data_IF_275253594749
#
_entry.id   IF_275253594749
#
_cell.length_a   1.000
_cell.length_b   1.000
_cell.length_c   1.000
_cell.angle_alpha   90.00
_cell.angle_beta   90.00
_cell.angle_gamma   90.00
#
_symmetry.space_group_name_H-M   'P 1'
#
loop_
_entity.id
_entity.type
_entity.pdbx_description
1 polymer ?
#
# COMPACT_ATOMS: atom_id res chain seq x y z
N UNK A 1 -4.37 2.08 17.50
CA UNK A 1 -5.09 1.03 16.43
C UNK A 1 -3.89 0.58 15.52
N UNK A 2 -3.79 -0.75 15.50
CA UNK A 2 -2.24 -1.65 14.96
C UNK A 2 -2.55 -1.48 13.22
N UNK A 3 -1.72 -1.10 12.37
CA UNK A 3 -1.71 -0.78 11.06
C UNK A 3 -0.33 -1.54 10.16
N UNK A 4 -1.09 -1.77 9.40
CA UNK A 4 0.51 -3.09 8.78
C UNK A 4 1.07 -1.53 7.20
N UNK A 5 2.17 -1.25 7.71
CA UNK A 5 2.91 -0.24 6.94
C UNK A 5 4.03 -1.14 6.05
N UNK A 6 3.88 -0.74 5.04
CA UNK A 6 5.15 -1.44 3.73
C UNK A 6 5.80 -0.21 3.31
N UNK A 7 6.82 -0.42 3.74
CA UNK A 7 8.16 0.30 2.80
C UNK A 7 8.44 -0.07 1.24
N UNK A 8 7.86 0.23 0.48
CA UNK A 8 7.36 -0.12 -1.02
C UNK A 8 9.09 0.01 -1.79
N UNK A 9 10.19 0.82 -1.06
CA UNK A 9 11.56 0.45 -1.71
C UNK A 9 12.18 -0.90 -1.14
N UNK A 10 11.89 -1.17 -0.50
CA UNK A 10 12.88 -2.56 -0.02
C UNK A 10 12.40 -3.26 0.65
N UNK A 11 10.80 -3.61 0.53
CA UNK A 11 9.44 -4.37 1.05
C UNK A 11 9.67 -5.03 2.46
N UNK A 12 9.96 -3.92 3.41
CA UNK A 12 10.23 -4.37 4.88
C UNK A 12 8.86 -4.55 4.94
N UNK A 13 8.03 -4.78 6.08
CA UNK A 13 6.46 -4.58 6.71
C UNK A 13 6.31 -4.70 8.06
N UNK A 14 6.12 -3.66 8.44
CA UNK A 14 5.95 -3.52 9.51
C UNK A 14 4.62 -3.12 10.59
N UNK A 15 4.23 -3.74 11.58
CA UNK A 15 2.91 -3.21 12.32
C UNK A 15 3.37 -2.25 13.34
N UNK A 16 2.56 -0.94 13.50
CA UNK A 16 2.56 -0.39 14.29
C UNK A 16 1.70 0.52 14.54
N UNK A 17 1.52 0.79 15.97
CA UNK A 17 0.71 1.43 16.65
C UNK A 17 0.32 2.53 16.16
N UNK A 18 -1.08 3.20 15.44
CA UNK A 18 -0.89 4.69 15.08
C UNK A 18 -2.28 5.03 15.84
N UNK A 19 -2.22 6.32 16.26
CA UNK A 19 -4.07 7.16 16.44
C UNK A 19 -5.35 6.46 15.74
N UNK A 20 -6.11 6.32 16.60
CA UNK A 20 -7.20 6.36 15.63
C UNK A 20 -7.49 7.49 14.38
N UNK A 21 -8.22 7.02 13.19
CA UNK A 21 -8.19 8.12 12.44
C UNK A 21 -9.85 9.14 12.44
N UNK A 22 -9.54 10.20 12.42
CA UNK A 22 -10.89 11.23 12.49
C UNK A 22 -11.91 10.99 11.68
N UNK A 23 -12.59 11.46 11.85
CA UNK A 23 -14.47 11.28 11.00
C UNK A 23 -14.37 12.65 10.20
N UNK A 24 -14.95 12.79 8.99
CA UNK A 24 -15.46 14.15 8.48
C UNK A 24 -16.74 13.70 8.09
N UNK A 25 -17.21 14.83 7.56
CA UNK A 25 -18.54 14.75 6.76
C UNK A 25 -18.39 14.08 5.60
N UNK A 26 -19.58 12.59 5.32
CA UNK A 26 -19.31 12.10 4.51
C UNK A 26 -18.46 10.81 4.48
N UNK A 27 -17.94 10.51 5.52
CA UNK A 27 -16.58 9.32 5.99
C UNK A 27 -17.18 8.14 6.95
N UNK A 28 -17.23 6.94 7.27
CA UNK A 28 -17.42 5.89 8.18
C UNK A 28 -15.74 5.54 8.63
N UNK A 29 -16.13 5.70 10.36
CA UNK A 29 -15.28 4.90 10.91
C UNK A 29 -15.18 3.44 10.68
N UNK A 30 -14.98 2.82 10.99
CA UNK A 30 -15.19 0.82 10.48
C UNK A 30 -14.06 0.04 11.64
N UNK A 31 -14.70 -0.36 12.74
CA UNK A 31 -13.65 -0.93 13.45
C UNK A 31 -13.77 -2.52 12.88
N UNK A 32 -12.20 -2.65 12.07
CA UNK A 32 -12.00 -4.06 11.70
C UNK A 32 -11.57 -5.33 12.57
N UNK A 33 -12.57 -5.80 12.54
CA UNK A 33 -11.69 -7.26 13.01
C UNK A 33 -10.81 -8.18 12.71
N UNK A 34 -10.75 -8.21 11.21
CA UNK A 34 -9.82 -9.11 10.99
C UNK A 34 -9.47 -8.76 9.36
N UNK A 35 -8.09 -8.59 9.54
CA UNK A 35 -7.57 -8.66 8.42
C UNK A 35 -6.85 -9.59 7.21
N UNK A 36 -6.81 -9.77 6.09
CA UNK A 36 -6.22 -10.94 5.03
C UNK A 36 -4.74 -10.01 4.79
N UNK A 37 -3.68 -10.43 4.59
CA UNK A 37 -2.75 -9.94 3.75
C UNK A 37 -2.70 -11.27 2.46
N UNK A 38 -2.77 -10.45 0.96
CA UNK A 38 -2.51 -11.34 0.01
C UNK A 38 -1.00 -11.36 -1.18
N UNK A 39 -0.59 -11.92 -0.57
CA UNK A 39 1.15 -12.41 -0.79
C UNK A 39 1.50 -11.83 -2.26
N UNK A 40 0.53 -12.20 -3.46
CA UNK A 40 0.23 -11.64 -4.45
C UNK A 40 0.89 -10.27 -4.94
N UNK A 41 0.19 -8.98 -4.03
CA UNK A 41 -0.26 -7.53 -4.04
C UNK A 41 1.07 -7.53 -3.55
N UNK A 42 1.33 -7.87 -1.82
CA UNK A 42 2.99 -7.48 -1.18
C UNK A 42 3.81 -7.70 -2.65
N UNK A 43 4.04 -8.96 -3.09
CA UNK A 43 5.09 -8.68 -4.02
C UNK A 43 4.94 -8.04 -5.35
N UNK A 44 3.63 -7.83 -5.60
CA UNK A 44 3.65 -6.82 -6.51
C UNK A 44 4.25 -5.82 -6.85
N UNK A 45 3.83 -5.00 -5.04
CA UNK A 45 4.30 -3.86 -4.65
C UNK A 45 5.68 -3.63 -4.28
N UNK A 46 6.62 -4.52 -4.03
CA UNK A 46 7.92 -4.64 -3.88
C UNK A 46 8.54 -4.69 -5.16
N UNK A 47 7.75 -5.27 -6.13
CA UNK A 47 8.13 -5.19 -7.38
C UNK A 47 8.33 -4.43 -8.37
N UNK A 48 7.28 -3.71 -7.64
CA UNK A 48 7.33 -1.93 -8.38
C UNK A 48 8.27 -1.04 -7.55
N UNK A 49 8.24 -1.31 -6.83
CA UNK A 49 9.15 -0.19 -5.86
C UNK A 49 11.17 -0.31 -6.47
N UNK A 50 11.61 -2.11 -6.43
CA UNK A 50 12.52 -1.88 -6.99
C UNK A 50 12.76 -1.77 -8.33
N UNK A 51 11.82 -1.66 -9.43
CA UNK A 51 11.37 -1.40 -10.86
C UNK A 51 12.56 -0.03 -10.80
N UNK A 52 13.43 0.16 -12.63
CA UNK A 52 13.88 1.09 -12.80
C UNK A 52 12.50 2.01 -13.40
N UNK A 53 13.03 3.54 -13.87
CA UNK A 53 11.86 4.04 -14.45
C UNK A 53 10.90 3.74 -15.87
N UNK A 54 11.79 3.43 -16.71
CA UNK A 54 11.41 2.37 -17.30
C UNK A 54 10.74 1.01 -17.60
N UNK A 55 10.55 0.22 -16.53
CA UNK A 55 9.99 -0.56 -16.14
C UNK A 55 8.88 -0.40 -15.29
N UNK A 56 8.71 0.50 -14.44
CA UNK A 56 7.72 1.36 -13.87
C UNK A 56 7.01 1.65 -14.78
N UNK A 57 6.98 2.61 -16.15
CA UNK A 57 6.52 3.34 -17.34
C UNK A 57 6.14 1.85 -18.14
N UNK A 58 6.67 0.83 -18.26
CA UNK A 58 6.24 0.06 -18.98
C UNK A 58 4.91 -0.85 -18.07
N UNK A 59 5.11 -1.10 -16.84
CA UNK A 59 4.19 -1.81 -15.85
C UNK A 59 2.86 -0.69 -15.97
N UNK A 60 2.98 0.14 -15.94
CA UNK A 60 1.71 1.72 -16.22
C UNK A 60 1.51 1.86 -16.99
N UNK A 61 1.69 1.99 -18.18
CA UNK A 61 1.54 2.71 -19.58
C UNK A 61 0.55 3.37 -19.40
N UNK A 62 -0.26 3.46 -18.96
CA UNK A 62 -1.87 4.75 -18.91
C UNK A 62 -1.15 5.76 -18.60
N UNK A 63 -0.07 5.75 -17.48
CA UNK A 63 0.38 7.23 -16.14
C UNK A 63 1.51 7.60 -17.46
N UNK A 64 1.91 7.30 -18.38
CA UNK A 64 2.61 8.22 -19.64
C UNK A 64 2.51 8.35 -20.76
N UNK A 65 0.96 7.52 -21.62
CA UNK A 65 0.87 8.13 -22.52
C UNK A 65 0.08 9.10 -22.15
N UNK A 66 0.63 10.17 -23.49
CA UNK A 66 -0.43 11.68 -23.53
C UNK A 66 -1.53 11.20 -24.49
#
# INVERSE_FOLDING_TARGET
MKQLLQNIANGQSRVEEVPCPEVKPGQLLIATSLSLVSAGTERMMVDFGKANWLQKARQQPDKVRM
#
